data_IF_113215487081
#
_entry.id   IF_113215487081
#
_cell.length_a   1.000
_cell.length_b   1.000
_cell.length_c   1.000
_cell.angle_alpha   90.00
_cell.angle_beta   90.00
_cell.angle_gamma   90.00
#
_symmetry.space_group_name_H-M   'P 1'
#
loop_
_entity.id
_entity.type
_entity.pdbx_description
1 polymer ?
#
# COMPACT_ATOMS: atom_id res chain seq x y z
N UNK A 1 -10.64 4.80 12.07
CA UNK A 1 -10.03 3.80 11.82
C UNK A 1 -9.26 4.02 10.67
N UNK A 2 -7.93 3.23 10.19
CA UNK A 2 -7.27 3.86 8.89
C UNK A 2 -8.01 3.41 7.09
N UNK A 3 -9.11 2.89 7.48
CA UNK A 3 -9.88 2.88 6.43
C UNK A 3 -10.26 3.91 6.33
N UNK A 4 -11.24 4.27 7.08
CA UNK A 4 -12.32 5.72 7.18
C UNK A 4 -11.21 6.80 7.07
N UNK A 5 -9.96 6.87 7.67
CA UNK A 5 -9.15 8.15 7.17
C UNK A 5 -8.99 8.60 5.74
N UNK A 6 -8.44 7.30 5.57
CA UNK A 6 -8.06 7.34 4.04
C UNK A 6 -9.47 7.53 3.32
N UNK A 7 -10.51 7.57 3.23
CA UNK A 7 -11.19 7.78 2.53
C UNK A 7 -12.02 9.50 3.22
N UNK A 8 -12.29 9.51 4.21
CA UNK A 8 -12.36 10.66 4.38
C UNK A 8 -11.61 12.14 4.19
N UNK A 9 -10.43 12.05 4.77
CA UNK A 9 -9.18 12.81 4.84
C UNK A 9 -8.59 12.66 3.75
N UNK A 10 -7.99 11.58 3.36
CA UNK A 10 -6.80 11.59 2.03
C UNK A 10 -7.38 11.32 0.73
N UNK A 11 -9.33 11.38 0.46
CA UNK A 11 -9.64 11.21 -1.14
C UNK A 11 -9.74 9.86 -1.20
N UNK A 12 -9.39 8.81 -0.62
CA UNK A 12 -9.04 7.30 -1.05
C UNK A 12 -9.88 6.74 -1.87
N UNK A 13 -10.94 6.34 -3.45
CA UNK A 13 -11.91 5.79 -3.51
C UNK A 13 -12.13 4.63 -2.85
N UNK A 14 -13.32 4.79 -2.40
CA UNK A 14 -14.23 3.70 -1.51
C UNK A 14 -14.29 2.60 -2.55
N UNK A 15 -14.70 3.13 -3.62
CA UNK A 15 -15.73 1.74 -4.64
C UNK A 15 -14.16 1.29 -5.44
N UNK A 16 -13.09 1.54 -5.04
CA UNK A 16 -11.86 0.72 -5.63
C UNK A 16 -11.20 -0.12 -4.63
N UNK A 17 -11.85 -0.09 -3.46
CA UNK A 17 -11.18 -0.81 -2.31
C UNK A 17 -11.68 -1.81 -1.86
N UNK A 18 -11.01 -2.66 -1.14
CA UNK A 18 -11.56 -4.66 -1.09
C UNK A 18 -10.29 -4.79 0.29
N UNK A 19 -11.38 -5.05 1.23
CA UNK A 19 -10.53 -5.26 2.43
C UNK A 19 -10.74 -6.96 2.50
N UNK A 20 -9.23 -7.45 3.30
CA UNK A 20 -9.27 -8.95 3.51
C UNK A 20 -8.90 -9.79 2.44
N UNK A 21 -8.48 -9.40 1.20
CA UNK A 21 -8.77 -10.03 0.05
C UNK A 21 -7.32 -11.10 -0.34
N UNK A 22 -7.52 -11.96 -0.93
CA UNK A 22 -5.90 -12.49 -1.32
C UNK A 22 -5.54 -12.11 -2.68
N UNK A 23 -4.48 -12.12 -3.04
CA UNK A 23 -4.56 -11.53 -4.13
C UNK A 23 -3.20 -12.66 -4.81
N UNK A 24 -3.82 -13.41 -6.43
CA UNK A 24 -2.69 -14.24 -6.60
C UNK A 24 -2.12 -13.58 -7.94
N UNK A 25 -0.86 -13.48 -8.15
CA UNK A 25 -0.20 -13.10 -8.89
C UNK A 25 0.94 -14.15 -9.15
N UNK A 26 1.40 -15.17 -10.65
CA UNK A 26 2.43 -15.69 -10.84
C UNK A 26 2.35 -16.88 -9.61
N UNK A 27 1.35 -17.34 -9.64
CA UNK A 27 0.64 -18.63 -8.95
C UNK A 27 1.39 -18.44 -7.14
N UNK A 28 1.56 -16.65 -6.81
CA UNK A 28 2.14 -16.86 -5.74
C UNK A 28 0.66 -15.94 -4.78
N UNK A 29 0.39 -16.30 -3.69
CA UNK A 29 -0.74 -16.42 -3.16
C UNK A 29 -0.42 -14.91 -1.70
N UNK A 30 -0.75 -13.99 -1.71
CA UNK A 30 -0.79 -12.93 0.06
C UNK A 30 -2.43 -12.61 -0.09
N UNK A 31 -2.39 -12.47 1.45
CA UNK A 31 -3.79 -12.48 2.27
C UNK A 31 -3.44 -10.40 1.88
N UNK A 32 -3.92 -9.99 1.65
CA UNK A 32 -3.70 -8.39 1.92
C UNK A 32 -4.77 -7.89 2.77
N UNK A 33 -4.69 -6.65 3.89
CA UNK A 33 -5.48 -6.41 4.57
C UNK A 33 -6.66 -5.43 3.92
N UNK A 34 -5.99 -4.40 3.01
CA UNK A 34 -6.73 -3.64 2.03
C UNK A 34 -5.55 -3.69 1.08
N UNK A 35 -6.74 -3.39 -0.80
CA UNK A 35 -5.96 -3.54 -1.61
C UNK A 35 -7.05 -2.14 -1.82
N UNK A 36 -6.34 -1.50 -2.33
CA UNK A 36 -6.77 0.39 -3.55
C UNK A 36 -6.33 -0.26 -4.74
N UNK A 37 -7.70 -0.68 -6.00
CA UNK A 37 -7.51 -1.23 -6.71
C UNK A 37 -7.81 0.25 -8.22
N UNK A 38 -6.51 0.11 -9.28
CA UNK A 38 -6.95 1.44 -10.22
C UNK A 38 -8.17 1.18 -10.90
N UNK A 39 -8.15 2.12 -11.89
CA UNK A 39 -9.65 1.80 -13.11
C UNK A 39 -9.28 0.84 -13.59
N UNK A 40 -8.32 0.01 -14.21
CA UNK A 40 -7.77 -0.87 -14.67
C UNK A 40 -8.18 -2.41 -14.03
N UNK A 41 -8.62 -2.17 -12.84
CA UNK A 41 -8.64 -3.59 -11.74
C UNK A 41 -7.61 -3.85 -11.72
N UNK A 42 -6.19 -3.45 -11.63
CA UNK A 42 -4.84 -3.63 -10.70
C UNK A 42 -4.70 -3.22 -9.89
N UNK A 43 -3.87 -4.48 -9.28
CA UNK A 43 -3.90 -3.44 -7.62
C UNK A 43 -2.61 -2.35 -7.37
N UNK A 44 -2.94 -1.61 -7.24
CA UNK A 44 -1.92 -0.20 -6.92
C UNK A 44 -1.25 0.17 -5.61
N UNK A 45 -2.17 0.52 -4.52
CA UNK A 45 -1.64 0.53 -3.21
C UNK A 45 -2.26 -1.01 -2.39
N UNK A 46 -1.12 -1.20 -1.35
CA UNK A 46 -1.40 -2.03 -0.89
C UNK A 46 -1.26 -1.39 0.67
N UNK A 47 -2.54 -1.80 2.17
CA UNK A 47 -2.25 -1.41 3.19
C UNK A 47 -2.07 -2.56 4.01
N UNK A 48 -1.15 -2.49 4.69
CA UNK A 48 -1.02 -3.51 6.08
C UNK A 48 -0.94 -2.93 7.16
N UNK A 49 -1.93 -3.75 8.37
CA UNK A 49 -2.37 -2.97 9.34
C UNK A 49 -1.58 -4.19 10.72
N UNK A 50 -0.76 -3.09 11.09
CA UNK A 50 -0.19 -4.24 12.32
C UNK A 50 -1.43 -4.09 13.67
N UNK A 51 -0.80 -4.82 14.24
CA UNK A 51 -1.44 -4.20 16.17
C UNK A 51 -0.82 -2.88 17.02
N UNK A 52 -1.30 -2.54 17.53
CA UNK A 52 -0.82 -1.25 17.83
C UNK A 52 0.18 -1.30 19.20
N UNK A 53 0.84 -2.45 19.59
CA UNK A 53 2.09 -2.70 20.46
C UNK A 53 3.28 -3.59 19.28
N UNK A 54 2.84 -3.87 18.12
CA UNK A 54 3.78 -4.25 17.08
C UNK A 54 4.61 -3.21 16.34
N UNK A 55 6.02 -2.77 16.90
CA UNK A 55 6.70 -1.59 16.20
C UNK A 55 7.06 -1.81 14.63
N UNK A 56 6.96 -1.31 14.22
CA UNK A 56 7.29 -0.86 12.52
C UNK A 56 8.71 -0.90 11.97
N UNK A 57 9.37 -1.51 12.80
CA UNK A 57 10.79 -2.05 12.37
C UNK A 57 11.25 -1.94 10.86
N UNK A 58 12.52 -1.66 10.59
CA UNK A 58 13.34 -1.51 9.31
C UNK A 58 12.88 -3.38 9.07
N UNK A 59 13.46 -4.26 9.68
CA UNK A 59 13.02 -5.60 9.78
C UNK A 59 11.27 -5.96 9.29
N UNK A 60 11.07 -5.59 9.79
CA UNK A 60 8.90 -5.85 9.78
C UNK A 60 8.95 -5.08 8.33
N UNK A 61 9.41 -3.82 8.33
CA UNK A 61 9.13 -3.35 7.27
C UNK A 61 9.51 -4.07 5.34
N UNK A 62 10.94 -4.59 5.71
CA UNK A 62 11.34 -4.96 4.38
C UNK A 62 10.77 -6.62 4.20
N UNK A 63 10.07 -6.99 5.25
CA UNK A 63 9.34 -8.04 5.28
C UNK A 63 8.18 -7.98 4.45
N UNK A 64 7.24 -7.11 4.87
CA UNK A 64 6.15 -6.42 4.36
C UNK A 64 6.41 -5.91 2.86
N UNK A 65 7.60 -5.21 2.33
CA UNK A 65 8.00 -4.67 1.33
C UNK A 65 8.35 -5.80 -0.03
N UNK A 66 8.96 -7.02 0.72
CA UNK A 66 9.55 -8.22 -0.38
C UNK A 66 8.21 -8.93 -1.07
N UNK A 67 7.39 -8.67 -0.40
CA UNK A 67 6.29 -9.60 -0.81
C UNK A 67 5.30 -8.50 -1.99
N UNK A 68 5.60 -7.08 -1.54
CA UNK A 68 4.92 -5.88 -3.02
C UNK A 68 5.65 -5.77 -3.89
N UNK A 69 6.89 -6.45 -3.99
CA UNK A 69 8.00 -6.18 -5.17
C UNK A 69 7.56 -7.32 -6.07
N UNK A 70 7.10 -8.43 -5.36
CA UNK A 70 6.80 -9.56 -6.46
C UNK A 70 5.37 -9.31 -6.76
N UNK A 71 4.82 -8.54 -6.33
CA UNK A 71 3.28 -8.29 -6.75
C UNK A 71 3.02 -7.26 -7.63
N UNK A 72 3.84 -6.14 -7.86
CA UNK A 72 4.48 -5.70 -8.31
C UNK A 72 3.65 -3.88 -8.27
N UNK A 73 3.36 -3.80 -6.72
CA UNK A 73 2.07 -2.72 -6.51
C UNK A 73 2.82 -2.01 -6.12
N UNK A 74 2.66 -0.67 -6.73
CA UNK A 74 3.37 0.68 -6.67
C UNK A 74 3.30 1.08 -5.53
N UNK A 75 2.15 1.46 -4.43
CA UNK A 75 2.15 2.39 -3.66
C UNK A 75 2.42 1.09 -2.23
N UNK A 76 3.22 1.02 -0.99
CA UNK A 76 2.44 0.68 -0.13
C UNK A 76 2.36 1.40 1.24
N UNK A 77 1.39 1.13 2.01
CA UNK A 77 1.29 1.73 3.33
C UNK A 77 0.86 0.61 4.76
N UNK A 78 1.76 0.92 5.54
CA UNK A 78 2.11 0.04 6.44
C UNK A 78 1.77 0.78 7.85
N UNK A 79 0.95 0.27 8.63
CA UNK A 79 0.73 1.18 9.87
C UNK A 79 0.26 0.33 11.17
N UNK A 80 0.76 0.64 12.09
CA UNK A 80 -0.09 0.21 13.66
C UNK A 80 -0.80 0.37 14.65
N UNK A 81 -1.39 1.77 13.67
CA UNK A 81 -2.21 2.59 14.27
C UNK A 81 -1.95 3.96 14.96
N UNK A 82 -0.53 4.17 15.27
CA UNK A 82 0.63 5.06 16.28
C UNK A 82 1.15 5.59 15.29
N UNK A 83 1.48 4.85 13.80
CA UNK A 83 3.21 4.99 13.47
C UNK A 83 2.69 4.55 12.18
N UNK A 84 2.37 5.35 10.83
CA UNK A 84 2.27 5.37 9.46
C UNK A 84 3.31 5.50 8.75
N UNK A 85 3.67 4.55 7.80
CA UNK A 85 4.88 4.45 6.43
C UNK A 85 3.87 4.63 4.78
N UNK A 86 4.16 5.20 4.37
CA UNK A 86 4.00 5.76 3.02
C UNK A 86 5.49 5.32 1.82
N UNK A 87 5.07 4.31 1.29
CA UNK A 87 6.46 4.54 -0.24
C UNK A 87 5.86 4.11 -1.49
N UNK A 88 6.51 5.14 -2.67
CA UNK A 88 6.45 4.81 -3.74
C UNK A 88 7.65 3.10 -3.93
N UNK A 89 7.12 2.29 -4.72
CA UNK A 89 8.34 1.28 -5.16
C UNK A 89 9.03 1.41 -6.00
N UNK A 90 10.29 2.22 -6.49
CA UNK A 90 10.74 2.26 -8.08
C UNK A 90 11.23 1.03 -7.81
N UNK A 91 10.88 0.34 -8.76
CA UNK A 91 11.35 -0.87 -9.66
C UNK A 91 12.40 -0.94 -10.34
N UNK A 92 12.48 -0.08 -10.98
CA UNK A 92 14.11 0.28 -11.85
C UNK A 92 15.12 -0.01 -11.27
N UNK A 93 14.89 1.06 -10.05
CA UNK A 93 16.17 0.93 -9.43
C UNK A 93 15.84 -0.18 -7.90
N UNK A 94 15.26 -0.67 -7.96
CA UNK A 94 14.06 -1.10 -6.58
C UNK A 94 14.67 -0.27 -5.39
N UNK A 95 14.25 0.42 -5.07
CA UNK A 95 14.26 1.26 -4.10
C UNK A 95 12.79 1.49 -3.54
N UNK A 96 12.82 2.13 -1.94
CA UNK A 96 11.33 2.51 -1.55
C UNK A 96 11.78 4.26 -1.78
N UNK A 97 10.75 5.16 -2.26
CA UNK A 97 10.58 6.08 -2.13
C UNK A 97 9.62 6.97 -0.96
N UNK A 98 9.87 6.88 0.28
CA UNK A 98 9.13 7.58 1.02
C UNK A 98 8.77 8.83 1.24
N UNK A 99 7.31 8.77 1.52
CA UNK A 99 6.17 10.27 1.59
C UNK A 99 6.79 10.77 3.14
N UNK A 100 6.75 11.82 3.35
CA UNK A 100 6.58 12.30 4.88
C UNK A 100 5.43 11.57 5.57
N UNK A 101 4.39 11.57 4.78
CA UNK A 101 3.10 11.39 4.88
C UNK A 101 2.06 10.81 4.26
N UNK A 102 1.35 10.21 4.90
CA UNK A 102 0.37 9.15 3.68
C UNK A 102 -0.24 10.42 2.98
N UNK A 103 0.24 10.56 1.66
CA UNK A 103 -0.17 12.05 0.82
C UNK A 103 -2.01 11.70 0.68
N UNK A 104 -2.53 12.26 0.26
CA UNK A 104 -4.08 12.78 -0.86
C UNK A 104 -4.04 11.77 -1.65
N UNK A 105 -4.94 11.58 -2.07
CA UNK A 105 -4.72 9.96 -3.04
C UNK A 105 -4.39 10.82 -4.63
N UNK A 106 -5.00 12.02 -4.54
CA UNK A 106 -4.72 13.03 -5.63
C UNK A 106 -3.55 12.91 -5.88
N UNK A 107 -2.07 12.71 -5.27
CA UNK A 107 -0.57 12.88 -5.41
C UNK A 107 -0.47 11.63 -6.69
N UNK A 108 -1.16 10.28 -6.27
CA UNK A 108 -0.74 9.23 -7.01
C UNK A 108 -1.24 9.11 -8.72
N UNK A 109 -2.17 10.17 -9.03
CA UNK A 109 -2.17 10.27 -10.75
C UNK A 109 -0.70 10.30 -11.40
N UNK A 110 0.00 10.92 -11.02
CA UNK A 110 1.51 11.40 -11.55
C UNK A 110 2.14 9.96 -11.65
N UNK A 111 2.00 9.01 -10.72
CA UNK A 111 2.76 7.86 -10.63
C UNK A 111 1.92 7.10 -11.50
N UNK A 112 0.40 7.19 -12.00
CA UNK A 112 0.05 5.89 -12.59
C UNK A 112 0.42 6.13 -14.12
N UNK A 113 0.64 7.29 -14.57
CA UNK A 113 1.00 7.42 -16.05
C UNK A 113 2.35 7.25 -16.19
N UNK A 114 3.11 6.52 -15.26
CA UNK A 114 4.79 6.16 -15.53
C UNK A 114 5.07 5.00 -15.63
N UNK A 115 3.74 3.98 -15.31
CA UNK A 115 3.63 2.43 -15.38
C UNK A 115 2.80 2.13 -16.79
#
# INVERSE_FOLDING_TARGET
>A
NMVEFLIQEKHYPSALMSNEITVEINQMKKRCDTIVYDVNCQPFVIIEYKAPEVPITQKVFDQIASYNLKLNVPILIVSNGLTHYCCRIDYAQRRYIFFKEIPDYSIFKQYKNEQ
#
